data_IF_555433682888
#
_entry.id   IF_555433682888
#
_cell.length_a   1.000
_cell.length_b   1.000
_cell.length_c   1.000
_cell.angle_alpha   90.00
_cell.angle_beta   90.00
_cell.angle_gamma   90.00
#
_symmetry.space_group_name_H-M   'P 1'
#
loop_
_entity.id
_entity.type
_entity.pdbx_description
1 polymer ?
#
# COMPACT_ATOMS: atom_id res chain seq x y z
N UNK A 1 -19.99 -11.10 60.26
CA UNK A 1 -19.69 -9.83 60.11
C UNK A 1 -18.46 -9.43 60.06
N UNK A 2 -17.87 -8.77 59.30
CA UNK A 2 -18.29 -7.99 58.03
C UNK A 2 -17.54 -7.80 56.83
N UNK A 3 -17.76 -8.85 56.29
CA UNK A 3 -17.71 -9.25 54.48
C UNK A 3 -18.34 -7.98 53.72
N UNK A 4 -17.81 -6.66 53.99
CA UNK A 4 -17.78 -5.91 52.41
C UNK A 4 -17.21 -5.20 52.24
N UNK A 5 -15.79 -4.91 52.25
CA UNK A 5 -14.55 -4.16 52.10
C UNK A 5 -13.92 -4.60 50.87
N UNK A 6 -14.21 -5.82 50.33
CA UNK A 6 -13.68 -5.84 49.40
C UNK A 6 -14.40 -5.82 48.20
N UNK A 7 -15.88 -5.71 48.10
CA UNK A 7 -16.87 -5.31 46.87
C UNK A 7 -17.06 -3.71 46.33
N UNK A 8 -16.29 -3.28 47.70
CA UNK A 8 -16.48 -1.37 47.26
C UNK A 8 -15.06 -1.10 46.06
N UNK A 9 -14.38 -1.82 46.12
CA UNK A 9 -12.72 -1.05 45.45
C UNK A 9 -13.15 -1.63 43.69
N UNK A 10 -13.82 -2.78 43.67
CA UNK A 10 -14.03 -3.26 42.06
C UNK A 10 -14.59 -2.46 41.08
N UNK A 11 -15.76 -1.93 42.15
CA UNK A 11 -16.90 -1.04 41.13
C UNK A 11 -16.25 0.66 40.96
N UNK A 12 -15.39 0.96 41.31
CA UNK A 12 -15.15 2.39 41.31
C UNK A 12 -13.91 2.21 40.12
N UNK A 13 -13.29 1.00 39.30
CA UNK A 13 -12.56 1.09 38.59
C UNK A 13 -12.80 1.50 37.05
N UNK A 14 -14.18 1.21 37.34
CA UNK A 14 -14.30 1.22 35.44
C UNK A 14 -15.57 2.21 35.25
N UNK A 15 -15.59 3.16 36.48
CA UNK A 15 -16.36 4.13 35.70
C UNK A 15 -16.11 5.73 35.52
N UNK A 16 -15.04 5.56 35.60
CA UNK A 16 -13.48 6.40 35.56
C UNK A 16 -13.13 7.11 34.40
N UNK A 17 -13.15 6.19 32.64
CA UNK A 17 -12.85 6.41 31.71
C UNK A 17 -14.49 7.61 30.98
N UNK A 18 -14.62 8.54 31.36
CA UNK A 18 -15.63 10.05 31.06
C UNK A 18 -15.39 10.11 29.59
N UNK A 19 -14.01 9.18 29.37
CA UNK A 19 -14.26 9.58 27.83
C UNK A 19 -15.03 8.50 26.85
N UNK A 20 -16.36 8.71 27.54
CA UNK A 20 -17.20 7.85 26.25
C UNK A 20 -16.78 8.82 24.76
N UNK A 21 -16.34 7.67 23.56
CA UNK A 21 -15.67 8.39 22.47
C UNK A 21 -17.05 9.42 22.49
N UNK A 22 -16.80 10.43 22.18
CA UNK A 22 -17.89 11.76 22.26
C UNK A 22 -18.30 11.70 20.97
N UNK A 23 -18.77 10.88 20.59
CA UNK A 23 -19.87 11.03 18.88
C UNK A 23 -21.02 12.16 18.85
N UNK A 24 -20.81 12.96 19.42
CA UNK A 24 -21.30 14.03 19.25
C UNK A 24 -20.86 15.07 18.33
N UNK A 25 -19.78 14.84 18.20
CA UNK A 25 -19.18 15.71 17.20
C UNK A 25 -19.55 14.84 15.52
N UNK A 26 -20.02 15.83 14.74
CA UNK A 26 -20.18 15.90 13.41
C UNK A 26 -18.83 15.06 12.77
N UNK A 27 -19.61 13.04 12.70
CA UNK A 27 -17.89 12.91 11.80
C UNK A 27 -17.38 13.37 10.96
N UNK A 28 -16.45 13.80 10.98
CA UNK A 28 -15.12 14.38 10.16
C UNK A 28 -15.06 13.53 8.80
N UNK A 29 -16.11 14.61 8.29
CA UNK A 29 -15.54 14.05 6.10
C UNK A 29 -14.33 14.52 5.98
N UNK A 30 -13.32 14.14 5.80
CA UNK A 30 -12.22 13.92 4.92
C UNK A 30 -12.92 13.98 3.66
N UNK A 31 -12.37 15.13 2.64
CA UNK A 31 -12.55 15.07 1.23
C UNK A 31 -11.36 13.54 0.68
N UNK A 32 -11.85 12.28 -0.36
CA UNK A 32 -10.98 11.69 -0.33
C UNK A 32 -10.27 12.48 -1.60
N UNK A 33 -9.10 11.98 -1.52
CA UNK A 33 -7.72 12.75 -2.45
C UNK A 33 -8.17 12.08 -3.46
N UNK A 34 -8.47 12.95 -4.42
CA UNK A 34 -8.44 12.17 -6.23
C UNK A 34 -7.17 12.11 -6.58
N UNK A 35 -6.79 10.89 -6.61
CA UNK A 35 -5.55 11.18 -7.55
C UNK A 35 -5.90 11.15 -9.17
N UNK A 36 -4.55 11.98 -9.80
CA UNK A 36 -4.85 11.61 -11.21
C UNK A 36 -5.05 10.45 -11.94
N UNK A 37 -5.63 10.31 -12.95
CA UNK A 37 -5.57 9.04 -13.65
C UNK A 37 -4.10 8.85 -14.23
N UNK A 38 -3.78 7.39 -13.59
CA UNK A 38 -2.66 6.25 -13.65
C UNK A 38 -2.44 6.26 -15.11
N UNK A 39 -1.19 6.40 -16.39
CA UNK A 39 -1.16 6.07 -17.47
C UNK A 39 -1.43 4.75 -17.54
N UNK A 40 -1.97 4.71 -19.10
CA UNK A 40 -2.35 3.24 -19.37
C UNK A 40 -1.50 2.45 -19.33
N UNK A 41 -0.23 2.91 -20.30
CA UNK A 41 0.98 2.22 -20.10
C UNK A 41 1.70 1.58 -19.65
N UNK A 42 1.63 2.26 -17.83
CA UNK A 42 2.15 1.87 -16.69
C UNK A 42 1.58 0.76 -16.25
N UNK A 43 -0.03 0.90 -16.34
CA UNK A 43 -1.16 -0.50 -15.88
C UNK A 43 -0.78 -1.83 -16.78
N UNK A 44 -0.12 -1.66 -17.59
CA UNK A 44 -0.20 -2.90 -17.86
C UNK A 44 1.28 -3.68 -18.02
N UNK A 45 1.42 -4.81 -17.73
CA UNK A 45 2.12 -6.07 -17.33
C UNK A 45 3.34 -6.36 -18.35
N UNK A 46 4.31 -6.30 -18.29
CA UNK A 46 4.92 -7.16 -19.64
C UNK A 46 5.09 -8.46 -19.51
N UNK A 47 4.80 -9.21 -20.79
CA UNK A 47 4.35 -10.59 -20.18
C UNK A 47 5.92 -11.44 -20.31
N UNK A 48 6.01 -12.21 -19.07
CA UNK A 48 7.04 -13.10 -18.68
C UNK A 48 7.45 -13.76 -19.61
N UNK A 49 8.39 -14.14 -20.36
CA UNK A 49 8.96 -15.32 -20.90
C UNK A 49 8.82 -16.80 -19.91
N UNK A 50 8.73 -17.69 -20.89
CA UNK A 50 8.25 -18.86 -20.64
C UNK A 50 9.25 -19.50 -20.07
N UNK A 51 9.66 -20.47 -18.83
CA UNK A 51 10.70 -21.34 -18.53
C UNK A 51 11.13 -21.67 -20.02
N UNK A 52 13.29 -22.06 -20.05
CA UNK A 52 13.66 -22.50 -20.98
C UNK A 52 13.04 -23.75 -21.26
N UNK A 53 13.06 -24.03 -22.19
CA UNK A 53 12.83 -25.34 -23.08
C UNK A 53 13.50 -26.60 -22.75
N UNK A 54 14.96 -26.61 -22.28
CA UNK A 54 16.03 -27.46 -21.45
C UNK A 54 16.86 -26.52 -20.76
N UNK A 55 17.46 -27.68 -19.98
CA UNK A 55 18.03 -27.22 -19.49
C UNK A 55 19.87 -27.20 -20.33
N UNK A 56 19.85 -27.32 -21.56
CA UNK A 56 20.76 -27.25 -22.12
C UNK A 56 21.49 -25.82 -22.33
N UNK A 57 22.71 -25.75 -22.77
CA UNK A 57 23.55 -24.34 -22.21
C UNK A 57 23.03 -23.37 -23.89
N UNK A 58 22.29 -23.88 -24.99
CA UNK A 58 21.97 -23.16 -26.01
C UNK A 58 20.35 -22.41 -25.45
N UNK A 59 19.74 -23.35 -24.86
CA UNK A 59 18.28 -23.24 -24.73
C UNK A 59 18.08 -22.03 -23.28
N UNK A 60 19.39 -22.22 -22.40
CA UNK A 60 19.59 -21.26 -21.02
C UNK A 60 20.02 -19.63 -21.84
N UNK A 61 20.81 -19.78 -23.18
CA UNK A 61 21.58 -19.04 -23.42
C UNK A 61 20.24 -18.10 -24.33
N UNK A 62 19.34 -18.40 -25.20
CA UNK A 62 18.12 -17.93 -25.52
C UNK A 62 17.59 -17.26 -24.45
N UNK A 63 16.63 -18.47 -23.52
CA UNK A 63 16.04 -17.70 -22.18
C UNK A 63 16.36 -16.54 -21.76
N UNK A 64 17.93 -16.62 -21.70
CA UNK A 64 18.28 -15.19 -20.80
C UNK A 64 18.78 -13.87 -21.73
N UNK A 65 18.93 -14.10 -22.96
CA UNK A 65 18.30 -12.90 -23.50
C UNK A 65 16.86 -12.29 -23.88
N UNK A 66 15.85 -13.17 -23.68
CA UNK A 66 14.69 -12.59 -23.82
C UNK A 66 14.00 -12.32 -22.41
N UNK A 67 14.80 -12.90 -21.36
CA UNK A 67 14.55 -12.55 -19.80
C UNK A 67 15.14 -11.11 -19.43
N UNK A 68 16.13 -11.29 -20.26
CA UNK A 68 16.90 -9.81 -20.12
C UNK A 68 15.87 -8.04 -21.09
N UNK A 69 15.24 -9.04 -21.83
CA UNK A 69 14.73 -7.63 -22.42
C UNK A 69 13.22 -7.71 -21.46
N UNK A 70 12.61 -8.96 -20.89
CA UNK A 70 11.75 -8.65 -20.13
C UNK A 70 12.14 -7.56 -19.19
N UNK A 71 13.17 -7.95 -18.19
CA UNK A 71 13.51 -7.21 -17.00
C UNK A 71 14.16 -5.50 -17.37
N UNK A 72 14.12 -5.34 -18.65
CA UNK A 72 14.65 -4.17 -19.39
C UNK A 72 12.78 -2.98 -19.12
N UNK A 73 12.09 -3.81 -19.58
CA UNK A 73 11.24 -3.32 -20.05
C UNK A 73 10.24 -3.26 -18.69
N UNK A 74 10.72 -3.88 -17.38
CA UNK A 74 10.47 -3.93 -15.82
C UNK A 74 10.80 -2.50 -15.43
N UNK A 75 12.22 -2.24 -15.70
CA UNK A 75 12.87 -1.24 -15.17
C UNK A 75 12.45 0.54 -16.07
N UNK A 76 11.93 0.22 -17.22
CA UNK A 76 11.48 1.34 -17.84
C UNK A 76 10.03 1.73 -17.26
N UNK A 77 9.38 0.69 -17.11
CA UNK A 77 7.76 1.15 -16.14
C UNK A 77 8.36 1.52 -14.64
N UNK A 78 9.57 0.83 -13.83
CA UNK A 78 9.56 1.53 -12.74
C UNK A 78 9.79 2.51 -12.65
N UNK A 79 10.34 3.37 -13.25
CA UNK A 79 10.74 4.56 -13.72
C UNK A 79 9.54 5.58 -14.05
N UNK A 80 8.64 4.93 -14.86
CA UNK A 80 7.77 5.65 -15.18
C UNK A 80 6.81 5.97 -14.11
N UNK A 81 6.88 5.07 -12.80
CA UNK A 81 6.14 5.00 -11.78
C UNK A 81 6.34 5.50 -11.03
N UNK A 82 7.72 5.66 -10.64
CA UNK A 82 9.05 7.16 -9.90
C UNK A 82 8.46 8.22 -10.38
N UNK A 83 8.81 8.71 -11.96
CA UNK A 83 8.48 9.99 -11.88
C UNK A 83 6.95 10.81 -11.98
N UNK A 84 5.48 9.63 -12.47
CA UNK A 84 4.29 9.91 -12.15
C UNK A 84 4.22 10.43 -10.34
N UNK A 85 4.80 9.49 -9.71
CA UNK A 85 4.45 9.58 -8.17
C UNK A 85 5.20 10.95 -7.50
N UNK A 86 6.19 11.49 -8.46
CA UNK A 86 7.04 12.52 -8.28
C UNK A 86 6.15 13.61 -8.53
N UNK A 87 5.33 13.86 -10.16
CA UNK A 87 4.90 14.65 -10.19
C UNK A 87 3.45 14.83 -9.74
N UNK A 88 3.03 14.10 -9.11
CA UNK A 88 1.77 14.31 -7.98
C UNK A 88 2.70 14.47 -6.55
N UNK A 89 3.38 14.96 -6.29
CA UNK A 89 4.07 15.06 -5.10
C UNK A 89 4.13 16.49 -5.06
N UNK A 90 4.63 17.04 -5.91
CA UNK A 90 4.66 18.23 -6.92
C UNK A 90 3.58 18.85 -6.71
N UNK A 91 2.59 18.38 -7.63
CA UNK A 91 0.97 18.86 -7.66
C UNK A 91 0.62 19.18 -6.59
N UNK A 92 0.83 18.46 -5.91
CA UNK A 92 0.34 18.93 -4.42
C UNK A 92 0.75 19.82 -3.50
N UNK A 93 1.91 20.33 -4.08
CA UNK A 93 2.94 21.59 -3.17
C UNK A 93 2.91 22.46 -3.46
N UNK A 94 1.97 22.95 -4.97
CA UNK A 94 1.44 24.28 -5.27
C UNK A 94 0.53 25.14 -4.23
N UNK A 95 0.75 26.20 -3.99
CA UNK A 95 0.05 27.08 -3.18
C UNK A 95 -1.21 27.14 -3.97
#
# INVERSE_FOLDING_TARGET
MLLPIAACLALSACNITKNHSATDAPVRVIEKPVLPPVPSALMQKPPRPEPPASGKAADLLAHAADFGAYVRQLETKLDGWIKWAQEQAESENVP
#
